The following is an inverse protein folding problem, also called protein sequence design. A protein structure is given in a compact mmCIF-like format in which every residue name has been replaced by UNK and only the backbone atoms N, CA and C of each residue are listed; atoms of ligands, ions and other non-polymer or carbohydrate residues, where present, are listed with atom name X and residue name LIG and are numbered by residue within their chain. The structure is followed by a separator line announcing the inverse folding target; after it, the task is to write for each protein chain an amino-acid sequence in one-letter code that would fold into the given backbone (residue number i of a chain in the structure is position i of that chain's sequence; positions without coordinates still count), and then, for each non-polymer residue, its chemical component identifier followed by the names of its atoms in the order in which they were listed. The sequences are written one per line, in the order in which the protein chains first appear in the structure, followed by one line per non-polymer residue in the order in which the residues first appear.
data_IF_230856171942
#
_entry.id   IF_230856171942
#
_cell.length_a   1.000
_cell.length_b   1.000
_cell.length_c   1.000
_cell.angle_alpha   90.00
_cell.angle_beta   90.00
_cell.angle_gamma   90.00
#
_symmetry.space_group_name_H-M   'P 1'
#
loop_
_entity.id
_entity.type
_entity.pdbx_description
1 polymer ?
#
# COMPACT_ATOMS: atom_id res chain seq x y z
N UNK A 1 62.02 -1.70 -32.82
CA UNK A 1 60.66 -1.91 -33.03
C UNK A 1 60.39 -2.27 -31.70
N UNK A 2 60.18 -2.36 -30.04
CA UNK A 2 59.14 -1.20 -29.64
C UNK A 2 59.55 -1.48 -28.69
N UNK A 3 60.45 -1.15 -27.57
CA UNK A 3 60.21 0.08 -26.31
C UNK A 3 59.00 -0.07 -25.57
N UNK A 4 59.73 -0.09 -24.39
CA UNK A 4 59.00 0.30 -22.75
C UNK A 4 59.77 1.67 -22.59
N UNK A 5 58.24 2.33 -22.15
CA UNK A 5 57.89 3.75 -21.41
C UNK A 5 56.55 4.12 -20.90
N UNK A 6 56.50 4.75 -19.93
CA UNK A 6 56.52 4.79 -18.51
C UNK A 6 55.68 6.29 -18.28
N UNK A 7 54.13 5.03 -17.57
CA UNK A 7 53.49 6.27 -16.20
C UNK A 7 52.65 5.63 -15.38
N UNK A 8 53.90 5.18 -14.30
CA UNK A 8 54.04 4.67 -13.28
C UNK A 8 53.24 5.83 -12.73
N UNK A 9 52.35 5.13 -11.27
CA UNK A 9 51.73 5.56 -9.73
C UNK A 9 51.37 6.86 -10.25
N UNK A 10 50.28 6.49 -9.39
CA UNK A 10 49.47 7.76 -8.13
C UNK A 10 48.11 8.16 -8.39
N UNK A 11 47.44 7.79 -7.71
CA UNK A 11 46.67 7.99 -6.76
C UNK A 11 45.74 9.48 -6.31
N UNK A 12 44.53 8.87 -7.09
CA UNK A 12 43.48 10.01 -5.84
C UNK A 12 42.33 9.20 -6.19
N UNK A 13 41.97 8.48 -4.97
CA UNK A 13 40.96 8.73 -3.55
C UNK A 13 39.77 9.40 -4.09
N UNK A 14 38.81 8.17 -4.33
CA UNK A 14 37.40 8.89 -4.59
C UNK A 14 36.41 7.79 -4.04
N UNK A 15 36.43 8.20 -2.43
CA UNK A 15 35.76 7.24 -1.69
C UNK A 15 34.34 8.16 -2.30
N UNK A 16 33.44 6.50 -2.30
CA UNK A 16 32.13 6.27 -1.63
C UNK A 16 31.51 5.17 -2.61
N UNK A 17 32.23 4.30 -1.95
CA UNK A 17 31.46 2.89 -1.78
C UNK A 17 30.50 3.01 -0.33
N UNK A 18 29.08 3.66 -0.46
CA UNK A 18 27.95 3.48 0.17
C UNK A 18 27.21 4.27 0.13
N UNK A 19 25.07 4.15 -0.01
CA UNK A 19 24.32 4.28 -0.29
C UNK A 19 23.69 4.45 -1.78
N UNK A 20 24.46 3.16 -2.49
CA UNK A 20 23.09 2.30 -3.30
C UNK A 20 22.33 1.87 -2.25
N UNK A 21 21.17 2.13 -2.05
CA UNK A 21 20.53 1.53 -1.07
C UNK A 21 20.02 -0.09 -2.08
N UNK A 22 20.28 -1.16 -1.32
CA UNK A 22 19.75 -2.01 -1.73
C UNK A 22 18.20 -2.60 -1.91
N UNK A 23 17.66 -1.63 -2.38
CA UNK A 23 16.28 -1.87 -3.00
C UNK A 23 16.63 -3.31 -3.89
N UNK A 24 17.00 -3.93 -2.91
CA UNK A 24 16.71 -5.62 -3.59
C UNK A 24 16.13 -5.69 -5.03
N UNK A 25 16.57 -6.33 -6.44
CA UNK A 25 15.40 -6.23 -7.20
C UNK A 25 14.92 -7.71 -7.01
N UNK A 26 13.78 -7.75 -6.41
CA UNK A 26 12.58 -8.18 -5.77
C UNK A 26 12.26 -8.90 -7.22
N UNK A 27 11.91 -10.52 -7.53
CA UNK A 27 11.30 -10.86 -8.48
C UNK A 27 9.88 -9.82 -8.39
N UNK A 28 9.61 -9.67 -10.02
CA UNK A 28 8.27 -8.94 -9.76
C UNK A 28 6.89 -9.26 -8.92
N UNK A 29 7.13 -8.66 -7.58
CA UNK A 29 6.02 -9.48 -6.73
C UNK A 29 4.90 -8.05 -7.05
N UNK A 30 3.74 -8.84 -7.16
CA UNK A 30 2.63 -8.69 -7.29
C UNK A 30 2.20 -7.36 -5.83
N UNK A 31 2.24 -6.38 -6.16
CA UNK A 31 1.52 -4.99 -5.27
C UNK A 31 0.59 -5.63 -4.46
N UNK A 32 0.99 -5.77 -2.75
CA UNK A 32 0.02 -5.89 -1.90
C UNK A 32 -0.45 -4.30 -1.31
N UNK A 33 -1.83 -4.11 -1.21
CA UNK A 33 -2.35 -2.71 -0.73
C UNK A 33 -3.14 -3.31 0.34
N UNK A 34 -3.16 -2.21 1.31
CA UNK A 34 -4.67 -2.02 2.39
C UNK A 34 -5.39 -1.02 2.40
N UNK A 35 -6.26 -0.89 2.23
CA UNK A 35 -7.40 -0.01 1.97
C UNK A 35 -8.58 0.28 2.83
N UNK A 36 -8.82 1.35 3.43
CA UNK A 36 -9.43 1.43 4.32
C UNK A 36 -10.50 2.55 3.70
N UNK A 37 -11.72 2.96 3.50
CA UNK A 37 -12.79 3.36 3.53
C UNK A 37 -13.77 3.24 4.22
N UNK A 38 -14.05 4.41 5.53
CA UNK A 38 -15.24 5.10 6.23
C UNK A 38 -16.53 5.02 6.40
N UNK A 39 -16.83 6.00 4.76
CA UNK A 39 -17.56 6.34 4.29
C UNK A 39 -17.86 6.29 3.08
N UNK A 40 -19.41 6.44 2.21
CA UNK A 40 -19.79 6.26 1.23
C UNK A 40 -18.71 7.16 -0.26
N UNK A 41 -18.34 8.63 0.34
CA UNK A 41 -17.78 9.25 -0.28
C UNK A 41 -15.57 8.50 -1.04
N UNK A 42 -15.62 8.08 0.57
CA UNK A 42 -14.39 7.31 -0.02
C UNK A 42 -14.35 5.66 -0.34
N UNK A 43 -15.73 5.36 -0.57
CA UNK A 43 -15.78 3.99 -1.04
C UNK A 43 -15.50 4.33 -2.77
N UNK A 44 -16.31 5.45 -3.00
CA UNK A 44 -16.05 6.05 -4.49
C UNK A 44 -14.90 6.43 -5.41
N UNK A 45 -14.51 7.13 -4.30
CA UNK A 45 -12.81 7.41 -4.57
C UNK A 45 -12.14 6.63 -4.52
N UNK A 46 -12.11 5.05 -3.45
CA UNK A 46 -11.12 4.14 -3.63
C UNK A 46 -11.52 3.29 -4.72
N UNK A 47 -12.63 2.69 -4.71
CA UNK A 47 -13.22 2.10 -6.14
C UNK A 47 -12.60 2.31 -7.58
N UNK A 48 -12.45 3.48 -7.57
CA UNK A 48 -11.50 4.67 -8.69
C UNK A 48 -10.23 4.38 -8.93
N UNK A 49 -9.45 4.60 -7.52
CA UNK A 49 -8.16 4.43 -7.20
C UNK A 49 -8.04 2.42 -7.96
N UNK A 50 -8.70 2.15 -7.23
CA UNK A 50 -8.47 0.57 -7.34
C UNK A 50 -8.08 0.03 -8.96
N UNK A 51 -9.71 0.32 -9.13
CA UNK A 51 -9.57 0.44 -10.89
C UNK A 51 -8.30 0.85 -11.84
N UNK A 52 -7.83 2.03 -11.72
CA UNK A 52 -6.62 2.86 -12.21
C UNK A 52 -5.67 2.24 -11.95
N UNK A 53 -5.21 1.72 -10.56
CA UNK A 53 -4.18 0.75 -10.25
C UNK A 53 -4.22 -0.12 -11.02
N UNK A 54 -5.09 -1.38 -10.76
CA UNK A 54 -5.16 -2.35 -11.55
C UNK A 54 -4.25 -2.30 -12.92
N UNK A 55 -4.85 -1.09 -13.56
CA UNK A 55 -4.51 -0.71 -15.33
C UNK A 55 -3.17 -0.36 -15.56
N UNK A 56 -2.93 0.24 -13.92
CA UNK A 56 -1.57 1.22 -14.50
C UNK A 56 -0.34 0.12 -13.40
N UNK A 57 -0.22 -1.44 -13.29
CA UNK A 57 0.55 -2.44 -12.39
C UNK A 57 0.58 -3.61 -13.19
N UNK A 58 1.58 -3.51 -14.67
CA UNK A 58 1.61 -5.04 -15.30
C UNK A 58 1.56 -6.64 -14.24
N UNK A 59 2.06 -6.12 -13.55
CA UNK A 59 2.39 -7.51 -12.38
C UNK A 59 1.07 -7.53 -11.45
N UNK A 60 0.20 -6.54 -11.67
CA UNK A 60 -0.56 -6.87 -10.76
C UNK A 60 -1.24 -6.30 -9.60
N UNK A 61 -2.27 -6.29 -8.82
CA UNK A 61 -2.25 -5.66 -7.49
C UNK A 61 -3.45 -6.38 -6.66
N UNK A 62 -2.76 -6.87 -5.35
CA UNK A 62 -3.68 -7.11 -4.50
C UNK A 62 -4.36 -6.39 -3.73
N UNK A 63 -5.65 -6.27 -3.41
CA UNK A 63 -6.20 -5.34 -2.36
C UNK A 63 -7.23 -6.14 -1.55
N UNK A 64 -6.74 -5.69 -0.21
CA UNK A 64 -7.38 -6.18 1.05
C UNK A 64 -7.81 -4.50 2.36
N UNK A 65 -8.77 -4.78 2.86
CA UNK A 65 -9.22 -3.77 3.85
C UNK A 65 -10.36 -3.57 4.06
N UNK A 66 -11.02 -2.45 4.28
CA UNK A 66 -12.60 -2.01 4.28
C UNK A 66 -12.91 -1.18 3.31
N UNK A 67 -13.80 -1.70 2.72
CA UNK A 67 -14.36 -0.54 1.73
C UNK A 67 -15.91 -0.97 1.47
N UNK A 68 -16.62 0.26 0.52
CA UNK A 68 -17.90 -0.13 0.36
C UNK A 68 -18.14 -1.24 -1.07
N UNK A 69 -19.25 -0.61 -1.38
CA UNK A 69 -20.09 -1.81 -2.57
C UNK A 69 -18.82 -1.27 -3.99
N UNK A 70 -18.33 -0.33 -4.32
CA UNK A 70 -17.60 0.12 -5.20
C UNK A 70 -16.12 -0.31 -4.95
N UNK A 71 -15.63 -0.42 -3.84
CA UNK A 71 -14.49 -1.21 -3.81
C UNK A 71 -14.42 -2.72 -4.01
N UNK A 72 -15.88 -3.45 -3.67
CA UNK A 72 -15.93 -4.66 -3.65
C UNK A 72 -15.90 -5.20 -5.13
N UNK A 73 -16.70 -4.40 -5.84
CA UNK A 73 -17.23 -4.53 -7.08
C UNK A 73 -15.22 -4.79 -8.26
N UNK A 74 -14.45 -3.37 -7.40
CA UNK A 74 -13.38 -3.43 -8.09
C UNK A 74 -12.30 -4.13 -7.34
N UNK A 75 -12.49 -5.54 -6.71
CA UNK A 75 -12.13 -6.24 -6.26
C UNK A 75 -11.38 -6.53 -4.67
N UNK A 76 -11.78 -5.61 -3.89
CA UNK A 76 -11.62 -5.72 -2.66
C UNK A 76 -12.28 -6.64 -1.97
N UNK A 77 -11.08 -7.43 -1.05
CA UNK A 77 -12.14 -8.29 -0.09
C UNK A 77 -12.28 -7.55 1.42
N UNK A 78 -13.11 -7.13 1.26
CA UNK A 78 -13.19 -6.16 2.90
C UNK A 78 -13.49 -7.32 4.19
N UNK A 79 -12.41 -6.86 4.97
CA UNK A 79 -12.82 -7.51 5.98
C UNK A 79 -13.98 -7.69 7.21
N UNK A 80 -14.57 -6.56 6.87
CA UNK A 80 -15.80 -6.56 7.18
C UNK A 80 -16.96 -5.42 6.69
N UNK A 81 -18.06 -5.59 6.60
CA UNK A 81 -18.88 -4.24 5.94
C UNK A 81 -18.71 -3.14 6.67
N UNK A 82 -18.86 -2.23 5.26
CA UNK A 82 -18.07 -0.80 5.41
C UNK A 82 -19.39 -0.20 6.54
N UNK A 83 -20.71 -0.25 6.36
CA UNK A 83 -22.01 -0.26 7.39
C UNK A 83 -21.73 -0.32 8.41
N UNK A 84 -20.93 -1.14 9.80
CA UNK A 84 -20.75 -0.88 10.52
C UNK A 84 -19.69 0.25 11.26
N UNK A 85 -19.05 1.09 10.31
CA UNK A 85 -18.35 2.07 10.29
C UNK A 85 -19.35 3.13 10.28
N UNK A 86 -20.44 3.21 9.37
CA UNK A 86 -21.47 4.45 9.19
C UNK A 86 -21.98 4.27 10.14
N UNK A 87 -22.51 6.01 10.61
CA UNK A 87 -23.92 5.91 11.70
C UNK A 87 -24.17 7.31 11.21
N UNK A 88 -25.83 7.13 10.83
CA UNK A 88 -26.52 8.17 10.14
C UNK A 88 -26.90 9.01 11.97
N UNK A 89 -26.43 10.31 11.86
CA UNK A 89 -26.79 10.66 13.18
C UNK A 89 -26.23 10.47 14.48
N UNK A 90 -26.55 12.04 15.40
CA UNK A 90 -24.79 12.06 16.44
C UNK A 90 -26.04 11.30 17.97
N UNK A 91 -27.23 10.67 17.93
CA UNK A 91 -27.18 9.65 18.89
C UNK A 91 -26.77 8.15 18.39
N UNK A 92 -26.99 8.10 17.02
CA UNK A 92 -26.51 6.59 16.26
C UNK A 92 -24.93 6.22 16.65
N UNK A 93 -24.71 7.36 16.23
CA UNK A 93 -22.81 7.20 16.67
C UNK A 93 -22.55 6.92 18.34
N UNK A 94 -22.95 7.15 19.06
CA UNK A 94 -22.90 7.18 20.58
C UNK A 94 -23.34 5.60 21.24
N UNK A 95 -24.10 5.21 20.13
CA UNK A 95 -24.97 4.02 20.49
C UNK A 95 -23.75 2.75 19.89
N UNK A 96 -23.17 3.52 18.40
CA UNK A 96 -22.21 2.53 17.93
C UNK A 96 -20.61 2.33 18.08
N UNK A 97 -20.46 3.63 18.76
CA UNK A 97 -18.91 3.61 19.47
C UNK A 97 -18.32 2.58 19.80
N UNK A 98 -18.98 1.48 20.78
CA UNK A 98 -18.27 0.32 21.25
C UNK A 98 -18.08 -0.79 19.90
N UNK A 99 -18.90 -0.72 19.01
CA UNK A 99 -18.76 -1.30 17.42
C UNK A 99 -17.66 -0.65 16.64
N UNK A 100 -17.97 0.75 16.99
CA UNK A 100 -16.59 1.02 15.75
C UNK A 100 -15.46 0.98 16.29
N UNK A 101 -15.15 1.08 17.95
CA UNK A 101 -14.01 0.90 18.61
C UNK A 101 -13.52 -0.48 18.54
N UNK A 102 -13.87 -1.70 17.95
CA UNK A 102 -14.03 -3.21 18.18
C UNK A 102 -13.37 -2.82 16.42
N UNK A 103 -14.23 -2.63 15.56
CA UNK A 103 -13.47 -2.87 14.41
C UNK A 103 -12.75 -2.04 13.81
N UNK A 104 -12.22 -0.63 14.28
CA UNK A 104 -11.08 0.13 14.26
C UNK A 104 -9.75 -1.10 14.68
N UNK A 105 -9.91 -1.43 16.05
CA UNK A 105 -8.92 -2.69 16.15
C UNK A 105 -8.90 -3.77 15.63
N UNK A 106 -9.49 -4.31 14.87
CA UNK A 106 -9.65 -5.35 13.94
C UNK A 106 -8.97 -4.83 12.79
N UNK A 107 -9.08 -3.10 12.41
CA UNK A 107 -8.46 -3.42 11.43
C UNK A 107 -7.14 -3.28 11.45
N UNK A 108 -6.76 -2.38 12.81
CA UNK A 108 -5.45 -2.55 13.08
C UNK A 108 -4.74 -4.12 13.21
N UNK A 109 -5.69 -4.99 13.69
CA UNK A 109 -5.26 -6.33 13.71
C UNK A 109 -4.76 -6.94 12.26
N UNK A 110 -5.55 -6.81 11.41
CA UNK A 110 -5.39 -7.32 9.94
C UNK A 110 -4.49 -6.46 9.65
N UNK A 111 -4.42 -5.12 9.24
CA UNK A 111 -2.72 -4.51 8.70
C UNK A 111 -1.41 -5.06 9.14
N UNK A 112 -1.87 -5.55 10.53
CA UNK A 112 -0.25 -5.84 11.41
C UNK A 112 0.16 -7.35 10.91
N UNK A 113 -1.10 -8.10 10.65
CA UNK A 113 -0.71 -9.83 10.06
C UNK A 113 -0.50 -9.64 8.58
N UNK A 114 -0.48 -8.34 7.67
CA UNK A 114 -0.31 -8.82 6.45
C UNK A 114 1.30 -8.37 6.23
#
# INVERSE_FOLDING_TARGET
MTAAGPEDLLAVSGTSMQNAVVLGASEARKLSVFIVAGEESGDQLGGALMEEAMRLVPEGVAFRGVGGVRMAQAGLNSIFPMEDLTAIGFTAVLGKLPTIMRRLRQTVEAVLAD
#
